data_IF_942032896421
#
_entry.id   IF_942032896421
#
_cell.length_a   1.000
_cell.length_b   1.000
_cell.length_c   1.000
_cell.angle_alpha   90.00
_cell.angle_beta   90.00
_cell.angle_gamma   90.00
#
_symmetry.space_group_name_H-M   'P 1'
#
loop_
_entity.id
_entity.type
_entity.pdbx_description
1 polymer ?
#
# COMPACT_ATOMS: atom_id res chain seq x y z
N UNK A 1 12.01 -22.89 11.80
CA UNK A 1 10.52 -22.94 11.11
C UNK A 1 10.46 -22.10 10.10
N UNK A 2 10.25 -22.15 9.21
CA UNK A 2 10.02 -21.31 7.59
C UNK A 2 10.17 -19.32 8.36
N UNK A 3 11.18 -18.83 8.06
CA UNK A 3 10.66 -17.63 8.39
C UNK A 3 9.61 -16.89 8.52
N UNK A 4 9.08 -15.98 9.34
CA UNK A 4 7.91 -15.56 9.37
C UNK A 4 8.23 -14.24 8.67
N UNK A 5 7.25 -14.56 7.64
CA UNK A 5 7.39 -13.79 5.94
C UNK A 5 6.07 -12.69 6.46
N UNK A 6 6.02 -11.34 6.48
CA UNK A 6 4.90 -10.40 5.99
C UNK A 6 4.52 -10.12 4.46
N UNK A 7 3.92 -10.95 4.02
CA UNK A 7 3.39 -10.55 2.66
C UNK A 7 2.11 -9.69 2.12
N UNK A 8 2.63 -8.58 1.24
CA UNK A 8 1.72 -7.89 0.93
C UNK A 8 1.25 -7.72 -0.74
N UNK A 9 0.11 -7.85 -1.54
CA UNK A 9 -0.24 -7.42 -2.18
C UNK A 9 -1.06 -6.58 -3.16
N UNK A 10 -0.41 -5.85 -3.60
CA UNK A 10 -1.01 -3.97 -4.17
C UNK A 10 -1.60 -4.75 -5.64
N UNK A 11 -2.96 -4.13 -5.52
CA UNK A 11 -3.91 -4.23 -6.76
C UNK A 11 -3.73 -2.53 -7.68
N UNK A 12 -3.69 -2.10 -8.24
CA UNK A 12 -4.01 -0.69 -8.92
C UNK A 12 -3.62 -0.97 -10.57
N UNK A 13 -4.04 0.24 -11.16
CA UNK A 13 -3.44 0.71 -12.67
C UNK A 13 -2.18 1.22 -12.82
N UNK A 14 -1.58 0.77 -13.78
CA UNK A 14 0.29 1.36 -14.52
C UNK A 14 -0.43 2.75 -14.31
N UNK A 15 0.26 3.48 -13.72
CA UNK A 15 0.33 4.86 -13.48
C UNK A 15 -0.02 5.35 -12.06
N UNK A 16 -0.40 4.62 -11.64
CA UNK A 16 -1.70 5.28 -10.30
C UNK A 16 -0.63 4.74 -9.28
N UNK A 17 0.67 4.36 -9.26
CA UNK A 17 1.73 4.53 -8.55
C UNK A 17 2.01 3.09 -7.35
N UNK A 18 1.18 2.34 -7.64
CA UNK A 18 1.44 1.12 -6.77
C UNK A 18 2.94 0.93 -6.72
N UNK A 19 3.41 0.56 -8.06
CA UNK A 19 4.96 0.08 -8.11
C UNK A 19 5.54 1.48 -6.99
N UNK A 20 5.40 2.15 -6.86
CA UNK A 20 6.42 3.44 -6.23
C UNK A 20 5.85 3.40 -5.12
N UNK A 21 4.56 3.53 -4.44
CA UNK A 21 4.92 2.58 -3.16
C UNK A 21 5.20 1.38 -2.49
N UNK A 22 5.02 0.75 -2.82
CA UNK A 22 5.73 -1.10 -2.85
C UNK A 22 7.65 -0.59 -2.95
N UNK A 23 7.99 -0.33 -3.54
CA UNK A 23 9.35 -0.07 -3.46
C UNK A 23 9.55 1.55 -2.34
N UNK A 24 8.64 2.25 -1.74
CA UNK A 24 9.23 3.27 -0.85
C UNK A 24 9.19 2.37 0.38
N UNK A 25 7.73 1.76 0.31
CA UNK A 25 7.37 0.22 1.57
C UNK A 25 8.83 -0.04 2.04
N UNK A 26 9.27 -0.89 0.97
CA UNK A 26 9.99 -1.96 1.33
C UNK A 26 11.82 -1.11 1.12
N UNK A 27 12.14 0.17 0.66
CA UNK A 27 13.32 1.22 1.11
C UNK A 27 13.35 1.35 2.85
N UNK A 28 11.90 1.79 3.34
CA UNK A 28 11.19 2.18 4.73
C UNK A 28 12.09 1.33 5.46
N UNK A 29 11.43 -0.21 5.00
CA UNK A 29 11.46 -1.27 5.62
C UNK A 29 12.58 -1.56 5.92
N UNK A 30 13.93 -1.71 5.10
CA UNK A 30 15.16 -1.91 4.75
C UNK A 30 15.87 -0.97 5.61
N UNK A 31 16.02 0.27 5.56
CA UNK A 31 16.20 1.44 6.49
C UNK A 31 15.67 0.82 8.18
N UNK A 32 14.87 -0.19 8.40
CA UNK A 32 14.14 -0.77 9.78
C UNK A 32 15.43 -1.86 10.35
N UNK A 33 15.83 -2.08 9.12
CA UNK A 33 17.04 -3.33 9.21
C UNK A 33 16.33 -4.86 8.76
N UNK A 34 14.91 -4.61 8.60
CA UNK A 34 14.47 -5.38 8.06
C UNK A 34 14.76 -6.54 6.53
N UNK A 35 15.01 -7.65 6.21
CA UNK A 35 14.76 -7.93 4.53
C UNK A 35 13.63 -8.22 4.54
N UNK A 36 14.01 -7.47 2.79
CA UNK A 36 12.66 -7.20 2.20
C UNK A 36 13.14 -7.43 0.59
N UNK A 37 12.06 -7.89 0.04
CA UNK A 37 11.63 -7.84 -1.42
C UNK A 37 10.90 -6.99 -1.77
N UNK A 38 10.32 -6.46 -2.95
CA UNK A 38 9.58 -5.51 -3.91
C UNK A 38 9.97 -5.73 -5.33
N UNK A 39 8.55 -6.38 -5.98
CA UNK A 39 8.72 -6.43 -7.36
C UNK A 39 7.31 -6.56 -7.94
N UNK A 40 7.19 -5.82 -9.07
CA UNK A 40 6.43 -5.86 -9.55
C UNK A 40 5.24 -6.72 -10.42
N UNK A 41 4.18 -7.50 -10.86
CA UNK A 41 4.17 -7.88 -11.66
C UNK A 41 3.17 -7.38 -12.84
N UNK A 42 3.24 -7.39 -14.03
CA UNK A 42 2.83 -6.41 -15.09
C UNK A 42 2.33 -7.91 -15.85
N UNK A 43 1.31 -8.01 -16.43
CA UNK A 43 0.83 -8.14 -17.82
C UNK A 43 1.06 -7.84 -18.88
N UNK A 44 0.70 -8.40 -20.40
CA UNK A 44 1.01 -8.31 -21.88
C UNK A 44 0.41 -6.64 -22.18
N UNK A 45 -0.43 -5.97 -21.32
CA UNK A 45 -0.71 -4.71 -21.78
C UNK A 45 -0.28 -3.36 -21.56
N UNK A 46 -0.64 -2.46 -22.21
CA UNK A 46 -0.48 -0.68 -22.19
C UNK A 46 -0.56 -0.03 -20.68
N UNK A 47 -0.53 1.03 -20.78
CA UNK A 47 -0.17 2.29 -19.67
C UNK A 47 -2.25 1.94 -19.40
N UNK A 48 -2.68 1.84 -18.11
CA UNK A 48 -3.81 2.16 -17.54
C UNK A 48 -4.99 0.16 -17.10
N UNK A 49 -3.91 -0.43 -17.40
CA UNK A 49 -4.18 -1.81 -17.08
C UNK A 49 -3.97 -2.07 -15.91
N UNK A 50 -4.54 -3.14 -15.01
CA UNK A 50 -4.76 -3.61 -13.89
C UNK A 50 -3.46 -4.06 -13.86
N UNK A 51 -2.52 -4.17 -12.71
CA UNK A 51 -1.22 -4.37 -12.59
C UNK A 51 -0.98 -4.88 -10.93
N UNK A 52 -0.26 -5.56 -10.82
CA UNK A 52 -0.15 -6.11 -8.95
C UNK A 52 1.37 -5.76 -8.77
N UNK A 53 2.03 -5.65 -7.38
CA UNK A 53 3.00 -5.01 -6.80
C UNK A 53 3.19 -6.02 -5.76
N UNK A 54 4.62 -6.88 -5.48
CA UNK A 54 4.30 -7.65 -4.23
C UNK A 54 5.58 -6.68 -3.11
N UNK A 55 5.49 -7.13 -1.79
CA UNK A 55 6.47 -6.89 -0.49
C UNK A 55 6.57 -7.85 -0.02
N UNK A 56 7.53 -8.68 0.57
CA UNK A 56 7.77 -9.55 1.43
C UNK A 56 8.72 -8.56 2.34
N UNK A 57 8.06 -8.79 3.61
CA UNK A 57 8.86 -8.13 4.75
C UNK A 57 9.46 -9.05 6.13
N UNK A 58 10.35 -9.13 6.40
CA UNK A 58 11.18 -10.36 7.38
C UNK A 58 12.07 -10.13 8.18
N UNK A 59 12.43 -10.29 9.29
CA UNK A 59 13.13 -10.52 10.21
C UNK A 59 14.43 -11.48 9.77
N UNK A 60 14.05 -12.35 9.05
CA UNK A 60 14.99 -13.48 8.96
C UNK A 60 15.37 -13.05 6.88
N UNK A 61 16.46 -13.99 6.52
CA UNK A 61 16.54 -13.85 5.18
C UNK A 61 15.56 -14.18 4.39
N UNK A 62 15.21 -13.36 2.99
CA UNK A 62 13.92 -14.13 2.30
C UNK A 62 14.59 -15.06 1.24
N UNK A 63 14.20 -16.13 1.20
CA UNK A 63 15.14 -17.06 -0.01
C UNK A 63 14.20 -17.74 -1.16
N UNK A 64 12.69 -16.78 -0.81
CA UNK A 64 11.52 -17.38 -1.56
C UNK A 64 11.93 -16.25 -2.83
N UNK A 65 11.44 -17.20 -3.75
CA UNK A 65 11.62 -16.24 -5.41
C UNK A 65 9.95 -16.76 -6.06
N UNK A 66 9.60 -16.71 -5.68
CA UNK A 66 7.52 -16.59 -6.38
C UNK A 66 6.48 -15.86 -6.14
N UNK A 67 5.11 -15.58 -7.21
CA UNK A 67 4.62 -13.99 -6.46
C UNK A 67 3.88 -14.68 -5.20
N UNK A 68 3.02 -13.96 -4.32
CA UNK A 68 2.39 -13.86 -3.39
C UNK A 68 1.12 -14.49 -3.51
N UNK A 69 1.12 -15.79 -2.76
CA UNK A 69 -0.14 -16.37 -3.09
C UNK A 69 -1.07 -16.02 -1.82
N UNK A 70 -0.28 -16.36 -0.75
CA UNK A 70 -1.23 -16.08 0.34
C UNK A 70 -0.93 -14.49 1.13
N UNK A 71 -1.38 -13.46 0.65
CA UNK A 71 -0.92 -12.29 1.17
C UNK A 71 -2.03 -11.95 2.61
N UNK A 72 -1.06 -11.48 3.80
CA UNK A 72 -1.52 -10.77 5.18
C UNK A 72 -1.85 -9.32 4.84
N UNK A 73 -1.61 -8.58 3.59
CA UNK A 73 -2.28 -7.62 3.42
C UNK A 73 -2.57 -7.87 1.96
N UNK A 74 -3.89 -7.11 1.59
CA UNK A 74 -4.12 -6.96 0.14
C UNK A 74 -4.62 -5.16 0.20
N UNK A 75 -3.79 -4.47 -0.86
CA UNK A 75 -3.76 -3.02 -1.21
C UNK A 75 -4.35 -2.44 -2.03
N UNK A 76 -5.61 -2.53 -2.42
CA UNK A 76 -6.26 -1.92 -3.66
C UNK A 76 -6.42 -0.22 -3.44
N UNK A 77 -5.69 0.50 -4.77
CA UNK A 77 -5.55 1.84 -4.94
C UNK A 77 -6.38 2.31 -5.66
N UNK A 78 -7.57 1.47 -6.26
CA UNK A 78 -8.43 2.01 -7.05
C UNK A 78 -9.81 0.93 -6.98
N UNK A 79 -10.51 1.53 -6.71
CA UNK A 79 -11.87 0.72 -5.73
C UNK A 79 -12.60 -0.15 -7.45
N UNK A 80 -12.26 0.81 -8.43
CA UNK A 80 -13.14 0.30 -9.91
C UNK A 80 -12.33 -1.10 -9.84
N UNK A 81 -10.97 -1.61 -9.34
CA UNK A 81 -11.09 -2.78 -9.41
C UNK A 81 -11.49 -3.98 -8.80
N UNK A 82 -12.53 -3.31 -7.67
CA UNK A 82 -12.63 -4.55 -6.91
C UNK A 82 -14.09 -5.35 -7.44
N UNK A 83 -14.33 -5.38 -8.57
CA UNK A 83 -14.97 -6.17 -9.38
C UNK A 83 -14.27 -7.62 -9.27
N UNK A 84 -12.75 -7.21 -9.70
CA UNK A 84 -12.15 -8.75 -10.45
C UNK A 84 -11.81 -9.87 -8.55
N UNK A 85 -12.20 -11.16 -9.28
CA UNK A 85 -12.36 -11.87 -7.95
C UNK A 85 -10.71 -12.29 -8.10
N UNK A 86 -9.93 -11.74 -8.61
CA UNK A 86 -8.27 -11.81 -8.38
C UNK A 86 -7.74 -10.84 -7.22
N UNK A 87 -8.69 -10.15 -6.79
CA UNK A 87 -8.51 -9.05 -5.33
C UNK A 87 -8.40 -10.51 -4.01
N UNK A 88 -9.32 -10.92 -4.08
CA UNK A 88 -9.21 -12.06 -2.84
C UNK A 88 -8.02 -13.61 -3.09
N UNK A 89 -7.75 -13.39 -4.23
CA UNK A 89 -7.39 -15.28 -4.58
C UNK A 89 -6.26 -15.28 -3.20
N UNK A 90 -6.16 -16.28 -2.68
CA UNK A 90 -5.58 -16.57 -1.53
C UNK A 90 -5.51 -16.15 -0.25
N UNK A 91 -6.95 -15.06 -0.27
CA UNK A 91 -7.00 -14.16 1.09
C UNK A 91 -7.72 -15.19 1.98
N UNK A 92 -7.08 -14.80 3.34
CA UNK A 92 -8.05 -15.65 4.41
C UNK A 92 -8.58 -14.72 5.28
N UNK A 93 -9.78 -15.11 6.25
CA UNK A 93 -10.13 -14.12 7.52
C UNK A 93 -8.97 -13.33 8.19
N UNK A 94 -7.37 -13.74 8.22
CA UNK A 94 -6.71 -13.42 8.73
C UNK A 94 -6.01 -12.12 7.84
N UNK A 95 -6.46 -12.27 6.80
CA UNK A 95 -6.02 -11.12 5.65
C UNK A 95 -6.36 -9.31 6.45
N UNK A 96 -5.35 -8.68 5.72
CA UNK A 96 -6.37 -7.10 5.92
C UNK A 96 -6.17 -6.72 4.39
N UNK A 97 -7.77 -6.01 4.66
CA UNK A 97 -7.65 -5.42 2.95
C UNK A 97 -7.54 -3.82 3.33
N UNK A 98 -7.51 -3.21 2.31
CA UNK A 98 -7.15 -1.94 2.60
C UNK A 98 -7.37 -1.12 1.40
N UNK A 99 -8.09 -0.74 1.08
CA UNK A 99 -8.83 -0.12 -0.10
C UNK A 99 -8.94 1.59 -0.04
N UNK A 100 -8.51 2.10 -1.13
CA UNK A 100 -8.94 3.76 -1.50
C UNK A 100 -9.62 3.79 -1.72
N UNK A 101 -10.83 4.25 -1.49
CA UNK A 101 -12.06 4.61 -1.98
C UNK A 101 -13.07 5.57 -0.86
N UNK A 102 -13.88 6.52 -1.46
CA UNK A 102 -14.60 7.21 -0.53
C UNK A 102 -15.56 6.92 0.02
N UNK A 103 -15.85 5.14 -0.35
CA UNK A 103 -17.19 4.82 0.05
C UNK A 103 -17.12 3.41 1.30
N UNK A 104 -18.43 3.49 1.89
CA UNK A 104 -18.15 2.79 3.02
C UNK A 104 -17.96 1.65 3.52
N UNK A 105 -17.14 1.22 4.15
CA UNK A 105 -16.55 0.03 4.86
C UNK A 105 -17.55 -1.47 4.03
N UNK A 106 -19.22 -0.72 4.18
CA UNK A 106 -19.88 -2.54 4.35
C UNK A 106 -19.96 -1.96 2.74
N UNK A 107 -19.80 -1.01 1.91
CA UNK A 107 -20.26 -0.87 0.10
C UNK A 107 -18.80 -1.54 -0.04
N UNK A 108 -17.91 -1.98 0.54
CA UNK A 108 -16.07 -2.62 0.21
C UNK A 108 -16.43 -4.48 0.51
N UNK A 109 -17.20 -4.33 1.46
CA UNK A 109 -18.08 -5.39 1.87
C UNK A 109 -18.47 -6.60 1.26
N UNK A 110 -20.03 -5.71 0.80
CA UNK A 110 -20.57 -5.79 -0.61
C UNK A 110 -20.25 -6.84 -1.83
N UNK A 111 -19.16 -5.33 -2.37
CA UNK A 111 -19.12 -5.94 -3.80
C UNK A 111 -17.78 -6.89 -3.63
N UNK A 112 -16.96 -7.33 -3.06
CA UNK A 112 -15.93 -8.48 -2.74
C UNK A 112 -16.51 -9.56 -2.29
N UNK A 113 -17.07 -9.51 -1.04
CA UNK A 113 -17.66 -10.74 -0.70
C UNK A 113 -16.97 -10.92 0.43
N UNK A 114 -15.11 -9.93 0.80
CA UNK A 114 -14.64 -10.82 1.94
C UNK A 114 -14.60 -10.42 3.39
N UNK A 115 -14.69 -11.56 4.18
CA UNK A 115 -15.11 -11.66 5.51
C UNK A 115 -13.69 -11.10 6.38
N UNK A 116 -12.75 -11.04 6.24
CA UNK A 116 -12.19 -10.23 6.84
C UNK A 116 -11.65 -8.71 7.03
N UNK A 117 -10.80 -8.53 8.04
CA UNK A 117 -10.66 -6.89 8.12
C UNK A 117 -10.67 -6.37 7.14
N UNK A 118 -11.56 -5.35 6.92
CA UNK A 118 -11.28 -3.90 5.87
C UNK A 118 -11.20 -2.58 6.49
N UNK A 119 -10.53 -2.02 5.75
CA UNK A 119 -10.12 -0.57 6.25
C UNK A 119 -10.37 0.32 5.11
N UNK A 120 -10.67 1.00 5.00
CA UNK A 120 -10.95 2.49 3.75
C UNK A 120 -10.04 3.52 4.10
N UNK A 121 -9.64 4.58 3.21
CA UNK A 121 -9.03 5.77 3.11
C UNK A 121 -9.14 6.20 1.64
N UNK A 122 -9.67 7.53 2.07
CA UNK A 122 -9.84 8.12 0.77
C UNK A 122 -8.19 9.32 0.40
N UNK A 123 -7.92 7.90 -0.28
CA UNK A 123 -6.25 8.56 -0.46
C UNK A 123 -6.35 9.46 -1.16
N UNK A 124 -7.33 9.79 -2.25
CA UNK A 124 -6.95 10.45 -3.73
C UNK A 124 -7.30 11.60 -3.48
N UNK A 125 -8.56 11.85 -2.56
CA UNK A 125 -8.95 13.67 -2.17
C UNK A 125 -7.67 13.62 -1.31
N UNK A 126 -7.37 13.11 -0.04
CA UNK A 126 -5.98 13.36 0.92
C UNK A 126 -5.11 14.42 -0.05
N UNK A 127 -4.67 13.10 -0.81
CA UNK A 127 -3.36 13.36 -1.87
C UNK A 127 -3.82 14.95 -2.94
N UNK A 128 -4.94 15.07 -3.46
CA UNK A 128 -5.21 16.08 -4.06
C UNK A 128 -5.24 17.07 -3.20
N UNK A 129 -5.68 17.78 -2.20
CA UNK A 129 -5.62 18.40 -0.74
C UNK A 129 -4.55 18.54 -0.49
N UNK A 130 -3.15 18.27 -0.54
CA UNK A 130 -2.14 18.11 0.74
C UNK A 130 -1.33 18.56 -0.77
N UNK A 131 -1.31 17.73 -1.99
CA UNK A 131 -0.38 17.82 -3.20
C UNK A 131 -0.50 18.27 -4.45
N UNK A 132 -1.82 18.68 -4.36
CA UNK A 132 -2.33 19.09 -5.94
C UNK A 132 -2.32 18.22 -6.61
N UNK A 133 -2.36 17.28 -6.59
CA UNK A 133 -2.31 16.09 -7.49
C UNK A 133 -2.66 14.52 -6.54
N UNK A 134 -3.83 13.79 -7.43
CA UNK A 134 -4.51 12.80 -6.72
C UNK A 134 -3.47 11.51 -6.95
N UNK A 135 -2.42 11.70 -6.85
CA UNK A 135 -1.05 9.85 -6.23
C UNK A 135 -1.03 9.70 -5.12
N UNK A 136 -2.22 8.32 -5.04
CA UNK A 136 -2.53 7.98 -3.37
C UNK A 136 -1.68 7.15 -2.82
N UNK A 137 -0.21 7.28 -3.39
CA UNK A 137 1.17 6.57 -2.57
C UNK A 137 1.12 6.63 -1.40
N UNK A 138 1.72 7.75 -0.96
CA UNK A 138 1.86 8.23 0.48
C UNK A 138 1.02 8.39 1.13
N UNK A 139 -0.20 8.66 0.86
CA UNK A 139 -1.53 8.38 1.92
C UNK A 139 -1.64 7.36 2.26
N UNK A 140 -1.88 6.09 1.33
CA UNK A 140 -1.82 4.90 1.47
C UNK A 140 -0.65 4.02 2.07
N UNK A 141 0.53 4.78 2.06
CA UNK A 141 1.72 3.94 3.44
C UNK A 141 1.21 4.76 4.54
N UNK A 142 0.83 5.46 4.57
CA UNK A 142 0.42 6.09 6.11
C UNK A 142 -0.30 4.84 6.88
N UNK A 143 -1.41 4.80 6.18
CA UNK A 143 -2.36 3.62 6.39
C UNK A 143 -2.43 2.34 6.63
N UNK A 144 -0.93 2.24 5.73
CA UNK A 144 -0.48 0.63 6.00
C UNK A 144 0.49 1.14 7.24
N UNK A 145 1.24 1.64 7.79
CA UNK A 145 1.79 1.63 8.65
C UNK A 145 0.66 1.74 9.93
N UNK A 146 -0.49 2.82 9.63
CA UNK A 146 -1.16 2.34 10.89
C UNK A 146 -1.98 1.28 11.63
N UNK A 147 -2.15 0.59 10.17
CA UNK A 147 -3.36 -0.99 10.24
C UNK A 147 -2.39 -1.40 10.97
N UNK A 148 -1.41 -1.83 10.12
CA UNK A 148 -0.07 -3.44 10.05
C UNK A 148 0.72 -2.84 11.28
N UNK A 149 1.51 -2.03 11.59
CA UNK A 149 2.59 -1.66 12.21
C UNK A 149 3.59 -2.32 11.44
N UNK A 150 3.62 -2.77 10.71
CA UNK A 150 5.06 -3.12 9.85
C UNK A 150 5.93 -1.96 9.65
N UNK A 151 5.55 -1.00 9.44
CA UNK A 151 6.62 -0.08 9.23
C UNK A 151 6.44 1.18 10.18
N UNK A 152 7.01 2.35 10.91
CA UNK A 152 7.08 3.61 11.64
C UNK A 152 6.91 4.54 10.47
N UNK A 153 6.29 5.24 10.98
CA UNK A 153 5.96 6.66 9.80
C UNK A 153 7.37 7.47 9.65
N UNK A 154 8.08 7.28 10.63
CA UNK A 154 9.46 7.98 10.33
C UNK A 154 10.52 7.37 9.44
N UNK A 155 10.41 6.80 9.33
CA UNK A 155 11.39 6.00 8.36
C UNK A 155 10.77 6.15 6.64
N UNK A 156 9.55 6.60 6.82
CA UNK A 156 8.80 6.61 5.85
C UNK A 156 9.40 8.42 5.27
N UNK A 157 8.81 8.76 6.32
CA UNK A 157 9.11 10.73 6.52
C UNK A 157 10.70 10.82 5.47
N UNK A 158 11.64 10.13 6.83
CA UNK A 158 12.92 10.02 5.96
C UNK A 158 13.14 9.80 4.31
N UNK A 159 12.63 8.76 3.92
CA UNK A 159 12.88 8.86 2.60
C UNK A 159 12.03 9.70 1.85
N UNK A 160 10.80 10.48 2.22
CA UNK A 160 10.21 11.54 1.12
C UNK A 160 11.45 12.85 1.43
N UNK A 161 12.13 12.83 2.94
CA UNK A 161 13.21 13.90 2.38
C UNK A 161 14.21 13.60 1.72
N UNK A 162 14.45 12.06 2.10
CA UNK A 162 15.89 12.09 0.92
C UNK A 162 15.36 12.29 -0.59
N UNK A 163 14.39 12.01 -1.20
CA UNK A 163 13.74 11.52 -2.20
C UNK A 163 13.53 13.31 -2.92
N UNK A 164 12.79 14.16 -1.76
CA UNK A 164 12.13 15.14 -2.63
C UNK A 164 12.87 16.66 -1.97
N UNK A 165 13.15 16.37 -1.35
CA UNK A 165 14.18 17.70 -0.51
C UNK A 165 15.16 18.23 -1.64
N UNK A 166 16.05 17.90 -1.97
CA UNK A 166 17.35 18.40 -3.57
C UNK A 166 16.54 18.49 -4.18
N UNK A 167 15.53 17.96 -4.64
CA UNK A 167 15.12 18.10 -5.92
C UNK A 167 13.69 18.79 -6.18
N UNK A 168 12.75 18.87 -4.96
CA UNK A 168 11.66 19.96 -5.17
C UNK A 168 11.43 20.99 -4.02
N UNK A 169 12.11 21.20 -2.65
CA UNK A 169 12.60 21.85 -1.76
C UNK A 169 11.41 21.48 -0.70
N UNK A 170 11.49 21.95 0.67
CA UNK A 170 10.72 22.12 1.79
C UNK A 170 10.00 22.01 1.75
N UNK A 171 9.41 22.99 1.13
CA UNK A 171 7.54 23.02 1.31
C UNK A 171 6.79 21.52 0.37
N UNK A 172 7.27 20.47 -0.79
CA UNK A 172 6.89 19.43 -1.18
C UNK A 172 6.50 18.64 -0.32
N UNK A 173 8.68 18.74 0.40
CA UNK A 173 8.47 17.70 1.18
C UNK A 173 7.43 17.74 2.66
N UNK A 174 7.23 18.76 2.87
CA UNK A 174 6.07 18.95 4.35
C UNK A 174 4.71 18.85 3.84
N UNK A 175 4.45 18.53 1.96
CA UNK A 175 3.32 18.41 1.70
C UNK A 175 3.12 16.99 1.94
N UNK A 176 3.85 15.97 1.45
CA UNK A 176 4.48 14.98 1.12
C UNK A 176 3.89 14.17 2.74
N UNK A 177 4.74 14.67 3.88
CA UNK A 177 4.84 14.07 5.12
C UNK A 177 3.60 14.60 5.83
N UNK A 178 1.97 15.54 5.35
CA UNK A 178 1.49 15.64 5.97
C UNK A 178 0.21 14.74 5.08
N UNK A 179 -0.03 14.93 3.68
CA UNK A 179 -0.13 13.78 3.26
C UNK A 179 -0.05 11.83 3.59
N UNK A 180 0.94 11.37 4.38
CA UNK A 180 1.35 10.77 4.67
C UNK A 180 0.36 10.61 6.19
N UNK A 181 1.04 12.01 7.15
CA UNK A 181 -0.07 11.24 8.65
C UNK A 181 -1.46 11.23 8.66
N UNK A 182 -1.93 12.19 7.76
CA UNK A 182 -3.02 12.18 7.44
C UNK A 182 -4.30 10.54 6.73
N UNK A 183 -2.93 10.11 5.82
CA UNK A 183 -3.40 8.98 5.53
C UNK A 183 -3.47 7.70 6.64
N UNK A 184 -2.41 7.88 7.98
CA UNK A 184 -2.64 7.61 9.30
C UNK A 184 -2.88 7.48 10.36
N UNK A 185 -3.91 8.87 10.05
CA UNK A 185 -4.56 9.22 11.25
C UNK A 185 -6.35 8.98 10.40
N UNK A 186 -6.78 9.10 9.35
CA UNK A 186 -8.08 9.39 8.55
C UNK A 186 -8.50 7.49 8.01
N UNK A 187 -7.72 6.72 7.85
CA UNK A 187 -7.76 5.15 7.77
C UNK A 187 -8.91 4.51 9.01
N UNK A 188 -9.94 4.59 7.94
CA UNK A 188 -11.06 3.21 9.23
C UNK A 188 -11.43 2.13 9.07
N UNK A 189 -11.26 1.45 9.71
CA UNK A 189 -11.00 -0.26 9.66
C UNK A 189 -12.65 -0.83 10.32
N UNK A 190 -12.86 -1.65 10.03
CA UNK A 190 -13.98 -2.49 10.20
C UNK A 190 -13.76 -3.06 11.98
N UNK A 191 -14.65 -2.94 12.63
CA UNK A 191 -14.34 -3.93 13.99
C UNK A 191 -13.80 -5.16 13.49
#
# INVERSE_FOLDING_TARGET
MPAKIFEIRWHGRAGQGAKSASQMLAEAALDMGKYVQAFPEYGAERTGAPMKAFNRISDEPILLHCSVEKPNLVVVIDDTLLGNPDILAGTTSETVLIVNTVKPIEWVRQKTGFQGKICVVKATDIALEELGRGTPNTVVLGAIARVTGIIELKYVEDKIRDMFLKKFGEEVVQKNIRALHRGYEEVTCSA
#
